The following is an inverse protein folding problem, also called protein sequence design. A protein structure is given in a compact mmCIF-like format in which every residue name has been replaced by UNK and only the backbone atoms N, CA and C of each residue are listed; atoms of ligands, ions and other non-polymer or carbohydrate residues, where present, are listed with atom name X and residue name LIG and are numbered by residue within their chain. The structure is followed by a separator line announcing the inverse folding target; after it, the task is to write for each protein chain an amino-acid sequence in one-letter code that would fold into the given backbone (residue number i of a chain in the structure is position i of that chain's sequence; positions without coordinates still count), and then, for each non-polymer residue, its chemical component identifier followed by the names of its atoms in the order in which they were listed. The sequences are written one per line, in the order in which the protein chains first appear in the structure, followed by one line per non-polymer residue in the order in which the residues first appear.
data_IF_845553923899
#
_entry.id   IF_845553923899
#
_cell.length_a   1.000
_cell.length_b   1.000
_cell.length_c   1.000
_cell.angle_alpha   90.00
_cell.angle_beta   90.00
_cell.angle_gamma   90.00
#
_symmetry.space_group_name_H-M   'P 1'
#
loop_
_entity.id
_entity.type
_entity.pdbx_description
1 polymer ?
#
# COMPACT_ATOMS: atom_id res chain seq x y z
N UNK A 1 39.44 1.10 -14.42
CA UNK A 1 38.84 1.43 -15.39
C UNK A 1 37.87 1.20 -15.38
N UNK A 2 36.48 2.18 -15.68
CA UNK A 2 35.30 1.70 -16.46
C UNK A 2 35.19 1.50 -18.08
N UNK A 3 34.69 0.40 -18.25
CA UNK A 3 34.79 -0.08 -19.53
C UNK A 3 33.17 0.81 -19.71
N UNK A 4 32.93 0.98 -21.35
CA UNK A 4 31.69 1.29 -21.90
C UNK A 4 31.05 0.32 -21.95
N UNK A 5 29.66 0.96 -21.12
CA UNK A 5 28.48 0.60 -20.83
C UNK A 5 27.74 -0.63 -22.09
N UNK A 6 27.71 -1.87 -22.04
CA UNK A 6 27.14 -3.06 -22.85
C UNK A 6 25.35 -2.44 -22.56
N UNK A 7 24.78 -3.25 -23.68
CA UNK A 7 22.97 -3.19 -23.55
C UNK A 7 22.68 -3.75 -22.05
N UNK A 8 23.13 -4.53 -21.41
CA UNK A 8 22.52 -4.60 -19.86
C UNK A 8 22.67 -3.51 -19.03
N UNK A 9 23.64 -3.03 -19.06
CA UNK A 9 23.84 -1.88 -18.15
C UNK A 9 23.12 -0.60 -18.16
N UNK A 10 22.77 -0.24 -20.09
CA UNK A 10 22.13 0.60 -20.61
C UNK A 10 20.35 0.36 -19.65
N UNK A 11 20.39 -1.18 -20.28
CA UNK A 11 18.72 -1.71 -19.56
C UNK A 11 18.67 -1.75 -18.17
N UNK A 12 19.81 -1.60 -17.58
CA UNK A 12 19.79 -1.70 -16.32
C UNK A 12 19.36 -0.05 -15.41
N UNK A 13 20.07 1.27 -16.09
CA UNK A 13 20.00 2.33 -16.22
C UNK A 13 18.35 2.63 -16.61
N UNK A 14 18.17 2.06 -17.82
CA UNK A 14 16.15 2.16 -18.02
C UNK A 14 15.84 1.62 -16.89
N UNK A 15 15.67 0.69 -16.27
CA UNK A 15 15.22 -0.11 -15.68
C UNK A 15 14.99 1.09 -13.83
N UNK A 16 16.21 1.62 -13.51
CA UNK A 16 16.17 2.33 -12.63
C UNK A 16 15.28 3.41 -12.50
N UNK A 17 15.86 3.82 -13.55
CA UNK A 17 14.87 5.31 -13.83
C UNK A 17 13.38 5.54 -13.90
N UNK A 18 12.95 4.09 -14.60
CA UNK A 18 11.11 3.45 -14.34
C UNK A 18 10.55 3.59 -13.51
N UNK A 19 11.67 2.24 -11.92
CA UNK A 19 11.27 2.38 -11.37
C UNK A 19 11.26 3.96 -9.81
N UNK A 20 12.09 4.19 -10.46
CA UNK A 20 12.58 5.46 -9.64
C UNK A 20 11.01 6.88 -9.83
N UNK A 21 10.64 6.88 -10.85
CA UNK A 21 9.82 7.88 -11.84
C UNK A 21 8.28 6.82 -12.10
N UNK A 22 8.10 5.76 -11.41
CA UNK A 22 7.05 4.88 -12.10
C UNK A 22 5.50 5.54 -11.13
N UNK A 23 6.15 6.43 -10.38
CA UNK A 23 4.32 7.07 -9.78
C UNK A 23 4.11 8.37 -10.03
N UNK A 24 5.19 9.07 -10.84
CA UNK A 24 4.80 10.45 -11.30
C UNK A 24 4.03 10.77 -12.39
N UNK A 25 3.00 11.99 -12.41
CA UNK A 25 2.16 11.90 -12.91
C UNK A 25 2.86 12.49 -14.32
N UNK A 26 3.59 13.52 -14.42
CA UNK A 26 4.39 13.97 -15.69
C UNK A 26 5.71 13.15 -15.65
N UNK A 27 6.26 11.74 -16.32
CA UNK A 27 7.37 11.52 -16.08
C UNK A 27 8.40 12.16 -17.01
N UNK A 28 9.76 12.10 -16.42
CA UNK A 28 10.79 12.89 -17.08
C UNK A 28 11.46 12.02 -18.14
N UNK A 29 10.98 11.98 -19.51
CA UNK A 29 11.32 11.94 -20.71
C UNK A 29 11.68 13.50 -21.27
N UNK A 30 12.83 13.65 -22.70
CA UNK A 30 13.70 12.03 -22.66
C UNK A 30 14.50 11.99 -21.75
N UNK A 31 15.23 10.86 -21.66
CA UNK A 31 16.23 10.18 -20.80
C UNK A 31 17.30 9.39 -21.27
N UNK A 32 18.62 10.33 -21.35
CA UNK A 32 19.53 9.86 -22.13
C UNK A 32 20.50 9.32 -20.89
N UNK A 33 20.73 7.95 -21.50
CA UNK A 33 21.66 7.01 -20.44
C UNK A 33 23.29 7.66 -21.25
N UNK A 34 24.40 7.77 -20.23
CA UNK A 34 25.80 7.89 -20.78
C UNK A 34 26.15 5.94 -21.19
N UNK A 35 26.97 6.52 -21.84
CA UNK A 35 27.68 4.97 -22.49
C UNK A 35 29.09 5.16 -21.53
N UNK A 36 29.56 6.06 -21.60
CA UNK A 36 30.90 6.26 -21.28
C UNK A 36 32.18 5.67 -21.68
N UNK A 37 32.37 7.16 -22.75
CA UNK A 37 33.02 6.40 -23.48
C UNK A 37 35.10 6.35 -23.12
N UNK A 38 35.50 5.31 -23.31
CA UNK A 38 36.58 4.80 -22.47
C UNK A 38 38.17 5.98 -22.87
N UNK A 39 38.61 5.83 -22.46
CA UNK A 39 40.22 6.73 -22.91
C UNK A 39 40.75 6.20 -23.87
N UNK A 40 41.88 6.89 -24.45
CA UNK A 40 42.91 6.36 -25.65
C UNK A 40 43.66 5.42 -25.51
N UNK A 41 44.25 4.90 -24.25
CA UNK A 41 44.97 4.02 -23.84
C UNK A 41 44.13 2.49 -23.80
N UNK A 42 42.67 2.68 -23.34
CA UNK A 42 42.00 1.58 -23.51
C UNK A 42 41.33 1.14 -24.47
N UNK A 43 40.91 2.14 -25.72
CA UNK A 43 40.66 2.19 -26.96
C UNK A 43 41.63 1.45 -27.89
N UNK A 44 42.89 1.96 -27.79
CA UNK A 44 44.23 1.17 -28.44
C UNK A 44 44.58 -0.08 -27.85
N UNK A 45 44.52 -0.55 -26.72
CA UNK A 45 44.33 -2.07 -26.23
C UNK A 45 43.48 -3.19 -26.86
N UNK A 46 41.97 -2.19 -26.75
CA UNK A 46 40.65 -3.00 -26.95
C UNK A 46 40.14 -2.49 -28.50
N UNK A 47 40.56 -2.28 -28.87
CA UNK A 47 39.86 -1.59 -30.51
C UNK A 47 38.74 -2.67 -30.65
N UNK A 48 38.89 -3.52 -31.22
CA UNK A 48 37.55 -4.61 -31.95
C UNK A 48 36.34 -4.77 -30.91
N UNK A 49 36.95 -5.13 -29.74
CA UNK A 49 35.62 -5.19 -28.97
C UNK A 49 35.04 -3.76 -28.11
N UNK A 50 35.50 -2.77 -28.71
CA UNK A 50 35.10 -1.41 -28.21
C UNK A 50 33.89 -1.28 -29.48
N UNK A 51 34.22 -1.45 -30.55
CA UNK A 51 33.98 -1.49 -32.24
C UNK A 51 32.89 -2.43 -32.18
N UNK A 52 32.84 -3.88 -31.57
CA UNK A 52 31.78 -4.86 -31.03
C UNK A 52 31.02 -4.20 -30.48
N UNK A 53 30.84 -3.90 -29.09
CA UNK A 53 29.88 -2.84 -28.38
C UNK A 53 29.43 -1.68 -29.00
N UNK A 54 29.90 -1.29 -29.68
CA UNK A 54 29.66 -0.10 -30.09
C UNK A 54 28.57 -0.22 -31.31
N UNK A 55 28.94 -1.24 -32.20
CA UNK A 55 27.78 -1.71 -33.34
C UNK A 55 26.57 -2.24 -32.68
N UNK A 56 26.75 -3.44 -31.50
CA UNK A 56 25.84 -4.16 -30.94
C UNK A 56 24.91 -3.10 -30.36
N UNK A 57 25.18 -2.14 -29.29
CA UNK A 57 24.41 -0.86 -29.05
C UNK A 57 23.56 -0.12 -30.02
N UNK A 58 24.45 0.28 -31.45
CA UNK A 58 23.80 0.82 -32.53
C UNK A 58 22.62 -0.04 -33.18
N UNK A 59 22.73 -1.50 -33.47
CA UNK A 59 21.41 -2.26 -33.38
C UNK A 59 20.67 -2.36 -32.99
N UNK A 60 20.91 -2.40 -31.33
CA UNK A 60 19.74 -2.60 -30.46
C UNK A 60 18.93 -1.32 -30.03
N UNK A 61 19.79 -0.22 -29.83
CA UNK A 61 19.04 1.44 -30.19
C UNK A 61 18.08 1.46 -31.17
N UNK A 62 18.80 1.06 -32.20
CA UNK A 62 17.45 0.96 -34.11
C UNK A 62 16.65 0.48 -33.65
N UNK A 63 16.57 -1.05 -33.24
CA UNK A 63 15.43 -1.95 -32.83
C UNK A 63 14.34 -1.82 -32.32
N UNK A 64 14.86 -0.91 -30.54
CA UNK A 64 14.10 -0.92 -29.71
C UNK A 64 13.54 1.01 -30.11
N UNK A 65 13.90 1.59 -31.16
CA UNK A 65 13.56 2.89 -31.34
C UNK A 65 14.07 3.92 -30.40
N UNK A 66 15.52 3.29 -29.64
CA UNK A 66 16.08 4.40 -29.16
C UNK A 66 17.05 5.17 -30.06
N UNK A 67 17.03 6.64 -29.57
CA UNK A 67 17.79 7.64 -30.18
C UNK A 67 19.47 7.46 -29.96
N UNK A 68 20.45 7.93 -30.50
CA UNK A 68 21.65 7.64 -30.29
C UNK A 68 22.44 9.27 -30.25
N UNK A 69 23.25 9.40 -29.46
CA UNK A 69 24.10 10.60 -29.78
C UNK A 69 25.53 10.02 -29.55
N UNK A 70 26.36 10.48 -30.90
CA UNK A 70 27.96 10.34 -31.60
C UNK A 70 28.75 10.91 -30.64
N UNK A 71 30.22 10.58 -30.42
CA UNK A 71 31.26 11.30 -30.92
C UNK A 71 32.74 10.83 -31.30
N UNK A 72 33.27 11.79 -32.11
CA UNK A 72 34.47 11.15 -32.72
C UNK A 72 35.53 11.23 -32.11
N UNK A 73 36.24 9.72 -32.08
CA UNK A 73 37.51 9.36 -31.16
C UNK A 73 38.54 9.24 -32.14
N UNK A 74 39.90 9.43 -31.84
CA UNK A 74 41.03 9.05 -32.80
C UNK A 74 41.66 7.73 -32.35
N UNK A 75 41.97 6.94 -33.15
CA UNK A 75 42.70 5.71 -32.73
C UNK A 75 43.57 4.98 -33.65
N UNK A 76 44.65 5.86 -33.82
CA UNK A 76 45.01 5.70 -35.81
C UNK A 76 44.08 6.77 -36.61
N UNK A 77 42.74 6.09 -36.34
CA UNK A 77 42.24 6.61 -37.25
C UNK A 77 40.61 7.45 -36.56
N UNK A 78 40.16 8.00 -37.19
CA UNK A 78 38.54 8.89 -36.58
C UNK A 78 37.66 7.68 -36.72
N UNK A 79 37.00 7.42 -35.61
CA UNK A 79 36.28 6.75 -34.92
C UNK A 79 34.79 6.86 -34.81
N UNK A 80 33.99 6.85 -34.74
CA UNK A 80 32.28 7.53 -34.65
C UNK A 80 32.17 6.26 -33.42
N UNK A 81 31.96 7.40 -32.06
CA UNK A 81 31.52 6.33 -30.79
C UNK A 81 30.24 6.56 -30.20
N UNK A 82 29.17 5.99 -30.02
CA UNK A 82 27.90 6.31 -29.31
C UNK A 82 28.32 6.75 -27.71
N UNK A 83 28.01 8.04 -27.47
CA UNK A 83 28.53 8.79 -26.12
C UNK A 83 27.51 8.60 -25.28
N UNK A 84 26.11 8.80 -25.88
CA UNK A 84 24.94 7.95 -25.04
C UNK A 84 23.54 7.83 -26.11
N UNK A 85 22.97 7.02 -25.08
CA UNK A 85 21.71 6.41 -25.96
C UNK A 85 20.02 7.25 -24.89
N UNK A 86 19.69 7.60 -26.06
CA UNK A 86 18.18 8.52 -25.52
C UNK A 86 17.22 7.56 -25.86
N UNK A 87 16.38 7.21 -24.70
CA UNK A 87 15.18 7.07 -24.55
C UNK A 87 14.15 7.72 -24.73
N UNK A 88 13.15 7.74 -25.83
CA UNK A 88 12.36 9.43 -26.01
C UNK A 88 11.33 9.56 -25.18
N UNK A 89 10.69 8.76 -24.88
CA UNK A 89 9.44 8.55 -24.42
C UNK A 89 9.16 6.81 -23.75
N UNK A 90 7.69 6.92 -22.67
CA UNK A 90 7.64 6.01 -21.86
C UNK A 90 7.81 4.39 -22.80
N UNK A 91 7.18 4.44 -23.65
CA UNK A 91 6.38 3.96 -24.58
C UNK A 91 7.74 2.85 -25.24
N UNK A 92 8.90 3.52 -25.44
CA UNK A 92 10.22 2.86 -25.85
C UNK A 92 11.10 2.44 -24.70
N UNK A 93 10.85 2.97 -23.63
CA UNK A 93 11.31 2.41 -22.16
C UNK A 93 10.51 1.09 -21.64
N UNK A 94 9.28 1.06 -21.82
CA UNK A 94 8.54 0.06 -21.68
C UNK A 94 9.25 -1.09 -22.82
N UNK A 95 9.40 -0.80 -23.86
CA UNK A 95 9.99 -2.25 -24.57
C UNK A 95 11.09 -2.50 -24.61
N UNK A 96 12.08 -1.68 -23.80
CA UNK A 96 13.60 -1.67 -23.33
C UNK A 96 13.67 -2.99 -22.08
N UNK A 97 13.15 -2.36 -21.21
CA UNK A 97 13.00 -3.03 -19.48
C UNK A 97 12.67 -4.35 -19.65
N UNK A 98 11.29 -5.03 -20.43
CA UNK A 98 10.80 -6.08 -20.87
C UNK A 98 8.96 -6.47 -20.22
N UNK A 99 9.18 -7.24 -20.31
CA UNK A 99 7.45 -7.46 -20.52
C UNK A 99 6.74 -7.20 -18.82
N UNK A 100 7.68 -7.82 -17.79
CA UNK A 100 7.11 -7.78 -16.06
C UNK A 100 7.62 -5.99 -15.47
N UNK A 101 8.66 -5.72 -15.79
CA UNK A 101 8.34 -4.20 -14.93
C UNK A 101 7.35 -3.25 -16.09
N UNK A 102 7.30 -3.55 -17.40
CA UNK A 102 5.98 -2.91 -18.13
C UNK A 102 5.18 -3.08 -17.88
N UNK A 103 4.28 -3.91 -17.62
CA UNK A 103 3.14 -4.72 -16.85
C UNK A 103 2.68 -3.92 -15.47
N UNK A 104 4.13 -3.62 -14.35
CA UNK A 104 3.95 -2.89 -13.36
C UNK A 104 4.04 -1.14 -13.50
N UNK A 105 4.86 -0.99 -14.80
CA UNK A 105 4.38 0.68 -15.08
C UNK A 105 3.06 1.10 -15.33
N UNK A 106 2.45 0.14 -16.61
CA UNK A 106 1.21 0.35 -16.86
C UNK A 106 -0.08 -0.04 -15.96
N UNK A 107 0.32 -1.04 -14.60
CA UNK A 107 -0.64 -0.46 -13.49
C UNK A 107 -0.63 0.61 -12.72
N UNK A 108 0.49 1.02 -12.52
CA UNK A 108 0.46 2.29 -11.73
C UNK A 108 0.35 3.50 -12.87
N UNK A 109 0.25 3.07 -14.19
CA UNK A 109 -0.20 4.67 -14.91
C UNK A 109 -2.02 4.64 -14.57
N UNK A 110 -2.47 3.19 -14.70
CA UNK A 110 -3.75 2.75 -14.16
C UNK A 110 -4.29 3.05 -13.34
N UNK A 111 -3.70 3.18 -12.48
CA UNK A 111 -3.96 3.72 -10.46
C UNK A 111 -3.79 5.34 -10.75
N UNK A 112 -3.08 5.63 -10.93
CA UNK A 112 -2.58 7.27 -11.01
C UNK A 112 -3.98 8.20 -11.73
N UNK A 113 -4.78 7.59 -12.90
CA UNK A 113 -5.46 7.40 -13.39
C UNK A 113 -7.09 7.53 -13.02
N UNK A 114 -7.23 6.50 -12.25
CA UNK A 114 -8.38 6.14 -11.18
C UNK A 114 -8.40 6.83 -10.59
N UNK A 115 -6.91 7.53 -9.61
CA UNK A 115 -6.94 8.53 -8.29
C UNK A 115 -7.50 10.43 -9.11
N UNK A 116 -6.76 10.17 -10.03
CA UNK A 116 -7.12 11.77 -10.85
C UNK A 116 -8.30 11.92 -11.50
N UNK A 117 -9.13 10.70 -11.78
CA UNK A 117 -10.94 10.59 -12.00
C UNK A 117 -11.35 10.43 -10.37
N UNK A 118 -10.89 10.41 -9.49
CA UNK A 118 -11.94 9.91 -8.39
C UNK A 118 -11.64 11.44 -7.65
N UNK A 119 -10.58 11.94 -7.18
CA UNK A 119 -10.36 13.39 -6.63
C UNK A 119 -9.80 13.91 -7.32
N UNK A 120 -10.07 15.91 -7.00
CA UNK A 120 -9.51 16.51 -7.32
C UNK A 120 -8.70 17.24 -6.55
N UNK A 121 -7.10 17.07 -6.35
CA UNK A 121 -6.27 17.30 -5.22
C UNK A 121 -5.52 17.09 -6.32
N UNK A 122 -3.99 17.79 -5.33
CA UNK A 122 -2.66 18.17 -6.02
C UNK A 122 -2.15 17.04 -6.60
N UNK A 123 -1.24 16.31 -7.76
CA UNK A 123 -0.75 15.85 -8.46
C UNK A 123 0.54 15.08 -7.27
N UNK A 124 1.07 16.03 -6.59
CA UNK A 124 1.93 15.17 -5.22
C UNK A 124 1.33 14.39 -4.76
N UNK A 125 0.25 14.74 -4.35
CA UNK A 125 -1.32 13.96 -3.33
C UNK A 125 -1.31 12.91 -3.87
N UNK A 126 -1.56 12.33 -5.13
CA UNK A 126 -2.07 11.25 -5.90
C UNK A 126 -0.56 10.72 -6.17
N UNK A 127 -0.18 10.58 -6.42
CA UNK A 127 1.61 10.33 -6.71
C UNK A 127 1.93 9.73 -5.38
N UNK A 128 1.96 10.38 -4.69
CA UNK A 128 1.79 9.19 -2.68
C UNK A 128 1.04 8.15 -2.55
N UNK A 129 0.06 8.79 -2.48
CA UNK A 129 -1.04 7.74 -2.63
C UNK A 129 -0.82 6.69 -3.54
N UNK A 130 -0.59 6.78 -5.19
CA UNK A 130 -0.42 5.47 -5.75
C UNK A 130 1.02 4.78 -5.31
N UNK A 131 1.93 5.32 -5.06
CA UNK A 131 3.14 4.91 -4.78
C UNK A 131 3.04 3.99 -3.33
N UNK A 132 2.13 4.78 -2.19
CA UNK A 132 1.28 3.90 -0.67
C UNK A 132 1.07 2.82 -0.89
N UNK A 133 -0.08 2.38 -2.04
CA UNK A 133 -1.36 1.90 -2.16
C UNK A 133 -0.17 0.63 -3.70
N UNK A 134 1.00 0.98 -4.22
CA UNK A 134 2.00 0.50 -4.84
C UNK A 134 1.76 -1.29 -4.99
N UNK A 135 1.71 -1.88 -3.56
CA UNK A 135 1.76 -3.34 -3.54
C UNK A 135 0.03 -4.05 -3.32
N UNK A 136 -0.57 -3.24 -3.89
CA UNK A 136 -2.04 -3.87 -3.37
C UNK A 136 -2.63 -4.36 -4.68
N UNK A 137 -3.41 -5.53 -4.46
CA UNK A 137 -3.80 -6.15 -5.90
C UNK A 137 -5.12 -5.01 -6.09
N UNK A 138 -5.35 -5.25 -7.83
CA UNK A 138 -6.24 -4.42 -8.10
C UNK A 138 -7.86 -4.22 -7.51
N UNK A 139 -8.49 -5.35 -6.99
CA UNK A 139 -9.60 -5.34 -6.63
C UNK A 139 -9.51 -4.60 -5.57
N UNK A 140 -8.32 -4.51 -4.03
CA UNK A 140 -8.47 -3.84 -2.98
C UNK A 140 -8.11 -2.57 -3.63
N UNK A 141 -7.67 -2.56 -4.54
CA UNK A 141 -7.39 -0.55 -5.25
C UNK A 141 -8.34 -0.15 -5.46
N UNK A 142 -9.08 -0.95 -6.09
CA UNK A 142 -10.54 -0.62 -6.79
C UNK A 142 -11.56 -0.48 -5.93
N UNK A 143 -11.49 -1.12 -4.82
CA UNK A 143 -11.79 -0.65 -3.59
C UNK A 143 -11.70 0.56 -2.57
N UNK A 144 -10.39 0.88 -3.29
CA UNK A 144 -9.88 2.25 -2.54
C UNK A 144 -10.44 3.64 -3.17
N UNK A 145 -10.57 3.25 -4.23
CA UNK A 145 -10.98 4.59 -4.87
C UNK A 145 -12.50 4.70 -4.74
N UNK A 146 -13.20 3.34 -4.92
CA UNK A 146 -15.04 3.41 -4.12
C UNK A 146 -14.53 4.16 -2.86
N UNK A 147 -14.01 3.91 -1.91
CA UNK A 147 -14.16 3.94 -0.73
C UNK A 147 -14.10 5.71 -0.59
N UNK A 148 -12.55 6.65 -1.33
CA UNK A 148 -12.40 7.62 -1.50
C UNK A 148 -13.50 8.14 -1.62
N UNK A 149 -13.62 8.39 -2.98
CA UNK A 149 -15.74 8.52 -3.78
C UNK A 149 -16.37 8.79 -2.61
N UNK A 150 -16.55 7.68 -2.03
CA UNK A 150 -18.44 7.50 -0.67
C UNK A 150 -17.44 8.42 0.40
N UNK A 151 -16.21 8.36 0.81
CA UNK A 151 -16.37 9.86 1.93
C UNK A 151 -15.88 10.82 1.14
N UNK A 152 -15.94 11.55 0.30
CA UNK A 152 -15.73 12.21 -0.32
C UNK A 152 -17.12 13.24 -0.01
N UNK A 153 -18.37 12.28 0.12
CA UNK A 153 -19.69 12.69 -0.15
C UNK A 153 -21.02 12.29 1.15
N UNK A 154 -20.01 11.85 2.10
CA UNK A 154 -20.29 11.46 3.56
C UNK A 154 -20.09 11.16 4.09
N UNK A 155 -19.96 11.88 5.85
CA UNK A 155 -19.29 12.01 6.86
C UNK A 155 -19.69 10.66 7.45
N UNK A 156 -18.73 10.49 7.88
CA UNK A 156 -18.51 8.98 8.57
C UNK A 156 -18.23 8.79 9.84
N UNK A 157 -17.84 10.08 10.44
CA UNK A 157 -17.68 10.09 11.92
C UNK A 157 -18.47 9.60 12.60
N UNK A 158 -17.88 9.01 13.61
CA UNK A 158 -18.90 7.91 14.54
C UNK A 158 -19.22 6.29 14.45
N UNK A 159 -19.28 6.28 12.92
CA UNK A 159 -19.65 5.19 12.35
C UNK A 159 -18.36 4.08 12.79
N UNK A 160 -18.69 3.02 12.86
CA UNK A 160 -17.53 2.00 12.74
C UNK A 160 -17.29 1.20 11.32
N UNK A 161 -16.27 0.47 11.02
CA UNK A 161 -16.42 -0.12 9.79
C UNK A 161 -16.83 -1.07 9.18
N UNK A 162 -17.80 -1.50 9.96
CA UNK A 162 -18.77 -2.04 9.10
C UNK A 162 -20.17 -1.43 8.75
N UNK A 163 -20.56 -0.35 9.74
CA UNK A 163 -21.46 0.56 9.15
C UNK A 163 -21.03 1.20 8.18
N UNK A 164 -20.22 1.31 7.44
CA UNK A 164 -19.48 1.73 5.85
C UNK A 164 -20.68 1.08 4.80
N UNK A 165 -21.41 1.07 4.14
CA UNK A 165 -22.31 0.47 3.05
C UNK A 165 -21.43 0.84 1.68
N UNK A 166 -20.02 -0.18 1.61
CA UNK A 166 -19.54 -0.32 0.42
C UNK A 166 -19.20 -1.84 0.13
N UNK A 167 -19.59 -2.38 -0.90
CA UNK A 167 -19.77 -3.54 -1.69
C UNK A 167 -18.12 -4.03 -1.68
N UNK A 168 -18.30 -4.99 -0.97
CA UNK A 168 -16.71 -5.94 -1.11
C UNK A 168 -15.88 -5.41 -0.22
N UNK A 169 -16.81 -4.54 0.74
CA UNK A 169 -15.91 -3.98 2.00
C UNK A 169 -15.72 -4.68 3.61
N UNK A 170 -15.08 -5.27 4.10
CA UNK A 170 -14.88 -5.76 4.98
C UNK A 170 -14.53 -4.61 6.63
N UNK A 171 -14.95 -5.02 7.44
CA UNK A 171 -14.52 -4.30 8.59
C UNK A 171 -12.79 -4.08 8.75
N UNK A 172 -12.48 -5.02 8.57
CA UNK A 172 -10.83 -5.38 8.50
C UNK A 172 -10.02 -4.63 7.97
N UNK A 173 -10.52 -4.21 6.58
CA UNK A 173 -10.10 -3.31 5.36
C UNK A 173 -9.95 -2.21 6.58
N UNK A 174 -10.46 -1.32 6.94
CA UNK A 174 -10.29 0.00 7.44
C UNK A 174 -9.76 -0.23 9.23
N UNK A 175 -10.03 -1.54 9.67
CA UNK A 175 -10.05 -1.60 11.37
C UNK A 175 -8.28 -1.01 11.85
N UNK A 176 -7.59 -1.11 11.09
CA UNK A 176 -6.04 -0.84 11.41
C UNK A 176 -6.08 0.23 10.91
N UNK A 177 -5.64 1.76 11.38
CA UNK A 177 -5.38 2.90 11.40
C UNK A 177 -3.66 3.25 10.70
N UNK A 178 -3.08 2.16 10.90
CA UNK A 178 -1.58 2.42 10.36
C UNK A 178 -1.48 1.25 9.52
N UNK A 179 -2.28 1.27 8.45
CA UNK A 179 -2.44 0.85 7.19
C UNK A 179 -2.33 1.77 6.08
N UNK A 180 -1.82 1.41 4.94
CA UNK A 180 -0.96 2.36 4.06
C UNK A 180 -2.66 2.67 3.21
N UNK A 181 -3.70 2.05 3.44
CA UNK A 181 -5.09 1.94 2.57
C UNK A 181 -5.32 3.56 3.28
N UNK A 182 -5.41 3.11 4.65
CA UNK A 182 -5.95 4.44 5.56
C UNK A 182 -5.71 5.68 5.47
N UNK A 183 -4.03 5.35 5.32
CA UNK A 183 -3.49 6.88 5.01
C UNK A 183 -3.61 7.37 4.00
N UNK A 184 -3.20 6.71 2.54
CA UNK A 184 -3.95 7.16 2.01
C UNK A 184 -5.16 7.64 1.06
N UNK A 185 -6.18 7.15 1.96
CA UNK A 185 -7.36 7.39 2.23
C UNK A 185 -7.72 9.16 2.54
N UNK A 186 -6.85 8.88 4.33
CA UNK A 186 -6.91 10.18 4.65
C UNK A 186 -6.28 11.22 3.72
N UNK A 187 -5.30 10.62 2.86
CA UNK A 187 -4.37 12.28 2.33
C UNK A 187 -5.23 12.41 1.18
N UNK A 188 -5.51 11.53 0.13
CA UNK A 188 -6.71 11.87 -0.52
C UNK A 188 -7.89 12.60 -0.37
N UNK A 189 -8.23 12.53 0.94
CA UNK A 189 -9.22 13.42 1.36
C UNK A 189 -9.11 15.16 2.15
N UNK A 190 -7.47 14.90 2.25
CA UNK A 190 -7.25 15.95 2.82
C UNK A 190 -7.07 16.01 4.42
N UNK A 191 -7.46 14.94 5.36
CA UNK A 191 -8.07 14.61 6.49
C UNK A 191 -6.99 13.73 7.41
N UNK A 192 -6.71 13.95 8.55
CA UNK A 192 -5.90 13.10 9.51
C UNK A 192 -6.42 12.39 9.81
N UNK A 193 -7.69 11.97 10.44
CA UNK A 193 -8.17 10.58 10.29
C UNK A 193 -9.52 10.73 9.69
N UNK A 194 -10.19 9.41 9.43
CA UNK A 194 -11.99 9.22 8.99
C UNK A 194 -12.46 9.13 10.15
N UNK A 195 -11.86 9.86 11.67
CA UNK A 195 -13.28 9.37 12.50
C UNK A 195 -14.25 8.45 13.18
N UNK A 196 -13.53 7.24 12.30
CA UNK A 196 -14.27 6.13 12.61
C UNK A 196 -14.01 6.07 14.05
N UNK A 197 -15.01 5.25 14.67
CA UNK A 197 -15.28 4.48 15.84
C UNK A 197 -14.91 3.26 16.22
N UNK A 198 -14.27 2.58 17.34
CA UNK A 198 -14.02 0.99 17.32
C UNK A 198 -16.00 0.76 17.33
N UNK A 199 -15.99 -0.54 17.12
CA UNK A 199 -16.65 -1.71 17.59
C UNK A 199 -17.09 -0.95 19.06
N UNK A 200 -18.48 -1.17 19.37
CA UNK A 200 -18.68 -1.06 20.74
C UNK A 200 -18.29 -2.73 21.46
N UNK A 201 -17.65 -2.97 22.47
CA UNK A 201 -17.56 -4.20 23.22
C UNK A 201 -18.83 -4.38 23.69
N UNK A 202 -19.06 -5.75 23.54
CA UNK A 202 -20.43 -6.64 23.62
C UNK A 202 -19.94 -7.30 25.25
N UNK A 203 -20.69 -7.23 25.96
CA UNK A 203 -20.10 -8.37 27.18
C UNK A 203 -21.38 -9.17 27.34
N UNK A 204 -21.24 -9.72 27.60
CA UNK A 204 -22.98 -11.33 28.24
C UNK A 204 -22.27 -11.58 29.41
N UNK A 205 -23.08 -11.47 30.18
CA UNK A 205 -22.78 -11.82 31.81
C UNK A 205 -24.40 -12.81 32.18
N UNK A 206 -24.35 -13.07 33.15
CA UNK A 206 -25.37 -14.08 34.02
C UNK A 206 -24.75 -13.32 35.47
N UNK A 207 -25.95 -13.72 36.46
CA UNK A 207 -25.86 -13.16 37.92
C UNK A 207 -25.60 -14.97 38.41
N UNK A 208 -24.95 -14.70 39.09
CA UNK A 208 -24.20 -15.95 39.97
C UNK A 208 -25.12 -15.92 41.62
N UNK A 209 -25.10 -14.64 42.10
CA UNK A 209 -25.91 -14.30 42.65
C UNK A 209 -27.46 -14.97 43.16
N UNK A 210 -27.58 -15.85 44.27
CA UNK A 210 -29.11 -16.26 44.65
C UNK A 210 -29.70 -15.50 45.58
N UNK A 211 -29.60 -14.21 45.23
CA UNK A 211 -30.28 -13.32 46.26
C UNK A 211 -30.97 -12.42 44.71
N UNK A 212 -30.31 -12.60 43.48
CA UNK A 212 -31.07 -11.42 42.31
C UNK A 212 -31.72 -12.66 41.94
N UNK A 213 -33.47 -12.15 41.80
CA UNK A 213 -34.38 -12.58 41.45
C UNK A 213 -34.65 -13.01 39.63
N UNK A 214 -33.67 -12.56 39.30
CA UNK A 214 -33.05 -12.89 37.90
C UNK A 214 -32.37 -13.66 37.24
N UNK A 215 -31.33 -14.64 38.55
CA UNK A 215 -29.90 -15.14 37.87
C UNK A 215 -30.02 -15.81 37.44
N UNK A 216 -31.01 -16.33 36.77
CA UNK A 216 -30.96 -17.62 35.29
C UNK A 216 -30.91 -16.61 33.79
N UNK A 217 -31.27 -15.33 34.51
CA UNK A 217 -31.49 -14.61 33.05
C UNK A 217 -30.39 -14.16 32.47
N UNK A 218 -29.67 -14.65 31.41
CA UNK A 218 -28.73 -13.92 30.42
C UNK A 218 -28.44 -12.23 30.27
N UNK A 219 -27.74 -11.38 30.26
CA UNK A 219 -28.02 -10.22 30.40
C UNK A 219 -26.77 -9.89 28.62
N UNK A 220 -27.30 -8.37 28.26
CA UNK A 220 -25.89 -8.29 27.05
C UNK A 220 -25.58 -6.58 27.64
N UNK A 221 -24.80 -6.37 27.54
CA UNK A 221 -24.18 -5.04 27.80
C UNK A 221 -23.53 -4.32 26.84
N UNK A 222 -23.20 -2.93 26.49
CA UNK A 222 -22.06 -1.98 25.72
C UNK A 222 -21.33 -1.52 26.54
N UNK A 223 -19.89 -1.69 26.20
CA UNK A 223 -18.93 -0.96 26.67
C UNK A 223 -18.70 0.71 26.20
N UNK A 224 -18.91 1.52 26.63
CA UNK A 224 -18.76 2.15 28.35
C UNK A 224 -20.09 1.73 28.67
N UNK A 225 -20.63 1.39 29.69
CA UNK A 225 -21.65 0.83 30.65
C UNK A 225 -21.92 1.85 31.52
N UNK A 226 -23.43 2.32 31.57
CA UNK A 226 -23.66 3.36 32.72
C UNK A 226 -24.99 3.25 33.49
N UNK A 227 -25.42 1.71 33.76
CA UNK A 227 -26.41 1.33 34.22
C UNK A 227 -26.28 0.03 36.08
N UNK A 228 -27.13 0.04 36.65
CA UNK A 228 -27.01 -0.27 37.84
C UNK A 228 -26.99 -1.48 37.85
N UNK A 229 -27.27 -2.40 37.13
CA UNK A 229 -27.09 -3.96 36.87
C UNK A 229 -26.09 -5.06 37.72
N UNK A 230 -24.88 -4.08 37.61
CA UNK A 230 -23.58 -4.73 38.59
C UNK A 230 -23.55 -4.01 39.84
N UNK A 231 -24.72 -2.82 40.25
CA UNK A 231 -24.61 -2.72 41.49
C UNK A 231 -24.51 -3.24 42.54
N UNK A 232 -23.39 -3.78 43.66
CA UNK A 232 -23.30 -5.10 44.79
C UNK A 232 -22.53 -6.11 44.19
N UNK A 233 -22.02 -6.05 42.63
CA UNK A 233 -21.61 -7.58 42.15
C UNK A 233 -20.15 -7.21 42.73
N UNK A 234 -19.60 -7.90 43.61
CA UNK A 234 -18.09 -7.72 44.13
C UNK A 234 -17.07 -9.33 43.30
N UNK A 235 -17.70 -9.96 42.52
CA UNK A 235 -17.20 -11.11 42.03
C UNK A 235 -17.29 -11.26 40.79
N UNK A 236 -16.39 -11.40 39.64
CA UNK A 236 -16.39 -11.18 38.33
C UNK A 236 -15.91 -13.07 37.99
N UNK A 237 -16.70 -13.78 37.55
CA UNK A 237 -15.94 -15.26 36.75
C UNK A 237 -15.72 -15.12 35.62
N UNK A 238 -14.84 -14.73 34.73
CA UNK A 238 -14.68 -14.51 33.20
C UNK A 238 -15.02 -15.82 32.69
N UNK A 239 -15.15 -16.33 31.77
CA UNK A 239 -14.91 -17.82 31.28
C UNK A 239 -14.89 -17.81 29.72
N UNK A 240 -14.20 -18.79 28.70
CA UNK A 240 -14.60 -18.64 27.50
C UNK A 240 -15.66 -19.65 26.56
N UNK A 241 -15.10 -20.99 27.66
CA UNK A 241 -16.19 -22.10 27.23
C UNK A 241 -17.24 -21.79 27.91
N UNK A 242 -18.31 -21.94 26.62
CA UNK A 242 -19.66 -21.72 26.63
C UNK A 242 -20.49 -22.78 28.04
N UNK A 243 -20.23 -24.09 27.96
CA UNK A 243 -20.60 -25.10 28.91
C UNK A 243 -20.62 -24.63 30.36
N UNK A 244 -19.00 -23.95 30.65
CA UNK A 244 -18.50 -23.65 31.71
C UNK A 244 -19.73 -22.37 32.31
N UNK A 245 -19.39 -21.67 31.13
CA UNK A 245 -20.15 -20.57 31.22
C UNK A 245 -21.85 -20.66 31.62
N UNK A 246 -22.63 -21.91 30.95
CA UNK A 246 -24.15 -22.26 31.74
C UNK A 246 -24.09 -23.08 32.92
N UNK A 247 -23.21 -23.77 33.15
CA UNK A 247 -23.16 -24.87 34.65
C UNK A 247 -22.45 -24.19 36.01
N UNK A 248 -21.62 -23.16 35.73
CA UNK A 248 -21.03 -22.01 37.16
C UNK A 248 -21.76 -22.35 37.54
N UNK A 249 -21.63 -22.48 39.62
CA UNK A 249 -22.58 -22.81 40.34
C UNK A 249 -22.77 -21.03 41.13
N UNK A 250 -23.63 -21.14 41.69
CA UNK A 250 -23.81 -20.05 42.20
C UNK A 250 -22.99 -19.45 43.29
N UNK A 251 -22.99 -18.26 42.84
CA UNK A 251 -21.97 -17.03 44.42
C UNK A 251 -22.09 -15.70 44.63
N UNK A 252 -22.48 -15.65 46.24
CA UNK A 252 -23.32 -14.92 46.63
C UNK A 252 -22.16 -13.30 45.62
N UNK A 253 -23.04 -12.03 45.51
CA UNK A 253 -22.15 -10.78 45.51
C UNK A 253 -21.77 -11.34 43.67
N UNK A 254 -21.85 -12.43 43.01
CA UNK A 254 -21.04 -12.94 41.90
C UNK A 254 -21.51 -12.68 40.71
N UNK A 255 -21.13 -12.54 39.22
CA UNK A 255 -21.52 -12.74 37.77
C UNK A 255 -20.54 -13.41 37.42
N UNK A 256 -20.93 -14.05 36.02
CA UNK A 256 -20.07 -14.92 35.23
C UNK A 256 -20.46 -14.01 33.91
N UNK A 257 -19.18 -14.03 33.48
CA UNK A 257 -18.90 -13.18 32.15
C UNK A 257 -18.54 -14.59 31.16
N UNK A 258 -19.07 -14.41 30.40
CA UNK A 258 -18.99 -15.10 28.80
C UNK A 258 -18.09 -14.42 27.98
N UNK A 259 -16.73 -14.58 27.24
CA UNK A 259 -16.03 -13.80 26.61
C UNK A 259 -15.12 -14.61 26.13
N UNK A 260 -14.87 -14.29 24.60
CA UNK A 260 -13.55 -14.74 23.51
C UNK A 260 -12.10 -14.22 24.08
N UNK A 261 -11.88 -14.24 25.20
CA UNK A 261 -10.75 -14.22 25.78
C UNK A 261 -10.17 -12.74 26.20
N UNK A 262 -8.93 -12.20 25.36
CA UNK A 262 -8.30 -10.87 26.02
C UNK A 262 -9.50 -9.70 25.56
N UNK A 263 -9.73 -9.69 24.69
CA UNK A 263 -11.64 -8.70 24.44
C UNK A 263 -12.29 -8.45 26.03
N UNK A 264 -12.62 -9.57 26.72
CA UNK A 264 -13.05 -9.33 27.83
C UNK A 264 -12.49 -8.73 29.18
N UNK A 265 -10.95 -9.43 29.00
CA UNK A 265 -10.23 -8.26 30.11
C UNK A 265 -9.87 -6.53 29.87
N UNK A 266 -10.18 -6.79 28.67
CA UNK A 266 -9.81 -4.73 28.40
C UNK A 266 -11.32 -4.13 28.94
N UNK A 267 -12.73 -5.08 28.86
CA UNK A 267 -13.56 -4.22 28.62
C UNK A 267 -14.20 -4.34 30.30
N UNK A 268 -14.08 -5.41 30.77
CA UNK A 268 -14.22 -5.59 32.14
C UNK A 268 -13.86 -4.61 32.91
N UNK A 269 -12.65 -4.54 33.26
CA UNK A 269 -12.43 -2.20 34.28
C UNK A 269 -13.22 -1.53 33.68
N UNK A 270 -14.20 -1.47 32.47
CA UNK A 270 -15.06 -0.20 32.08
C UNK A 270 -16.43 -0.81 32.35
N UNK A 271 -16.49 -1.71 33.43
CA UNK A 271 -17.64 -2.34 34.17
C UNK A 271 -17.38 -1.48 35.73
N UNK A 272 -18.64 -1.05 36.29
CA UNK A 272 -18.30 -0.38 37.58
C UNK A 272 -18.30 -1.74 38.58
#
# INVERSE_FOLDING_TARGET
MVGMKDIAAITTCVKKHMRSHMYDIEPAWPFPVPVGLPDQAFLETNAIAVHDNNNEIRQWASKNGCEIITKHRTIGTSVELISKVVVPDESIAMRVVGRTLAAECREARRRIACLVAACDVAPETIESAARMTGHEQPDDFDLLVSAVRYFRHHDVTGMTPRQIPLTGFSGKWLNESKTNRRKAICRLLGVETLGLSKRPTELRFRYLDPVRDDAELERIIWCPWEGEALSGIKYAVIVENKDTYQTMPPIAQGICIWGSGRAVSDAVPAVP
#
